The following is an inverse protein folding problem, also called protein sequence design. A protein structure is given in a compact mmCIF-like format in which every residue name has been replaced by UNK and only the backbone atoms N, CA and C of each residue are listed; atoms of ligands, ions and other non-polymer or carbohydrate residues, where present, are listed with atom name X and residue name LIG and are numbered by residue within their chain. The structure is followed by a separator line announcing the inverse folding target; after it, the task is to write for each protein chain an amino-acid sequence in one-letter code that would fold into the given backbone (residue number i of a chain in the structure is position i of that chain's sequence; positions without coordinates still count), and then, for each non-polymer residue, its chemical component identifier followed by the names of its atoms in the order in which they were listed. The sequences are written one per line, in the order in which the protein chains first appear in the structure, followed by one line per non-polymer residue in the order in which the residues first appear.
data_IF_279064791313
#
_entry.id   IF_279064791313
#
_cell.length_a   1.000
_cell.length_b   1.000
_cell.length_c   1.000
_cell.angle_alpha   90.00
_cell.angle_beta   90.00
_cell.angle_gamma   90.00
#
_symmetry.space_group_name_H-M   'P 1'
#
loop_
_entity.id
_entity.type
_entity.pdbx_description
1 polymer ?
#
# COMPACT_ATOMS: atom_id res chain seq x y z
N UNK A 1 -3.15 -19.72 4.82
CA UNK A 1 -1.84 -19.04 5.39
C UNK A 1 -2.13 -17.51 5.40
N UNK A 2 -1.56 -16.84 6.39
CA UNK A 2 -1.40 -15.68 7.12
C UNK A 2 -0.54 -14.77 6.02
N UNK A 3 -1.30 -13.64 5.31
CA UNK A 3 -0.28 -12.98 4.23
C UNK A 3 0.17 -11.47 4.92
N UNK A 4 -1.31 -11.48 5.77
CA UNK A 4 -0.78 -10.05 6.47
C UNK A 4 -1.14 -10.33 8.14
N UNK A 5 -0.16 -10.08 8.99
CA UNK A 5 -0.76 -9.65 10.51
C UNK A 5 -0.10 -8.08 10.96
N UNK A 6 -0.80 -7.82 11.80
CA UNK A 6 -0.44 -6.92 12.69
C UNK A 6 -0.39 -7.10 13.92
N UNK A 7 0.48 -6.82 15.11
CA UNK A 7 0.31 -6.89 16.48
C UNK A 7 0.68 -5.84 17.20
N UNK A 8 -0.41 -5.24 18.33
CA UNK A 8 -0.39 -4.46 19.11
C UNK A 8 -0.22 -2.65 18.57
N UNK A 9 -0.71 -2.45 16.79
CA UNK A 9 -0.42 -1.65 16.20
C UNK A 9 -0.70 -0.29 16.75
N UNK A 10 -0.13 0.58 17.35
CA UNK A 10 -0.48 2.11 17.77
C UNK A 10 0.61 3.22 16.82
N UNK A 11 -0.80 3.83 16.75
CA UNK A 11 0.04 5.61 16.11
C UNK A 11 -0.72 6.73 16.87
N UNK A 12 0.02 7.08 17.15
CA UNK A 12 0.16 8.28 17.30
C UNK A 12 0.87 9.90 16.64
N UNK A 13 0.32 10.62 16.43
CA UNK A 13 0.68 11.85 15.89
C UNK A 13 0.48 12.69 16.70
N UNK A 14 1.19 14.53 16.21
CA UNK A 14 1.21 15.42 17.31
C UNK A 14 2.66 15.02 18.26
N UNK A 15 2.52 15.76 19.26
CA UNK A 15 3.20 16.55 20.12
C UNK A 15 2.66 16.91 21.76
N UNK A 16 2.75 16.80 22.27
CA UNK A 16 2.40 17.29 23.85
C UNK A 16 2.14 18.78 23.79
N UNK A 17 1.03 18.85 24.04
CA UNK A 17 -0.58 18.33 24.85
C UNK A 17 -1.23 17.95 24.04
N UNK A 18 -1.14 18.31 22.32
CA UNK A 18 -2.37 17.65 21.26
C UNK A 18 -1.56 16.25 20.56
N UNK A 19 -1.68 15.50 21.12
CA UNK A 19 -1.03 14.01 21.08
C UNK A 19 -2.40 13.43 20.21
N UNK A 20 -2.84 13.13 19.11
CA UNK A 20 -4.16 12.18 18.71
C UNK A 20 -3.50 10.33 18.54
N UNK A 21 -3.78 9.82 19.34
CA UNK A 21 -3.95 8.31 19.24
C UNK A 21 -4.64 7.84 17.89
N UNK A 22 -4.10 7.74 16.73
CA UNK A 22 -4.90 7.56 15.53
C UNK A 22 -5.35 5.76 15.60
N UNK A 23 -4.06 4.74 16.08
CA UNK A 23 -4.41 3.51 16.37
C UNK A 23 -4.32 3.39 17.88
N UNK A 24 -4.82 2.09 18.30
CA UNK A 24 -4.87 2.04 19.63
C UNK A 24 -5.01 0.20 19.60
N UNK A 25 -3.41 -0.06 19.55
CA UNK A 25 -3.21 -1.92 19.80
C UNK A 25 -3.92 -2.69 18.92
N UNK A 26 -4.54 -2.37 17.68
CA UNK A 26 -4.63 -2.84 16.58
C UNK A 26 -3.96 -4.36 16.36
N UNK A 27 -4.79 -5.50 16.84
CA UNK A 27 -3.86 -6.77 16.09
C UNK A 27 -5.03 -6.96 15.01
N UNK A 28 -4.40 -7.50 13.77
CA UNK A 28 -5.74 -8.25 12.36
C UNK A 28 -4.98 -9.33 11.77
N UNK A 29 -5.65 -10.34 11.62
CA UNK A 29 -4.69 -10.71 10.79
C UNK A 29 -5.58 -11.49 9.19
N UNK A 30 -5.39 -11.65 8.09
CA UNK A 30 -5.69 -11.56 7.08
C UNK A 30 -4.94 -12.85 6.60
N UNK A 31 -5.69 -13.59 5.90
CA UNK A 31 -5.48 -15.03 5.41
C UNK A 31 -5.20 -14.53 3.49
N UNK A 32 -4.11 -15.17 2.84
CA UNK A 32 -4.41 -15.38 1.26
C UNK A 32 -5.52 -15.79 0.83
N UNK A 33 -5.89 -14.97 -0.38
CA UNK A 33 -7.22 -15.01 -1.09
C UNK A 33 -8.42 -14.66 -0.78
N UNK A 34 -8.15 -13.56 0.88
CA UNK A 34 -9.48 -13.11 1.53
C UNK A 34 -9.80 -11.37 0.95
N UNK A 35 -11.03 -10.90 0.89
CA UNK A 35 -11.29 -10.08 0.47
C UNK A 35 -12.01 -9.18 2.12
N UNK A 36 -10.89 -8.28 2.11
CA UNK A 36 -11.67 -7.65 4.11
C UNK A 36 -11.73 -6.10 3.48
N UNK A 37 -12.95 -5.88 4.34
CA UNK A 37 -13.40 -4.25 4.35
C UNK A 37 -13.36 -3.51 5.59
N UNK A 38 -12.75 -2.80 5.60
CA UNK A 38 -12.42 -1.85 7.14
C UNK A 38 -13.62 -0.74 7.18
N UNK A 39 -14.50 -0.96 7.53
CA UNK A 39 -15.28 0.27 8.18
C UNK A 39 -15.60 0.64 9.47
N UNK A 40 -16.29 2.09 9.43
CA UNK A 40 -16.01 3.06 10.24
C UNK A 40 -16.43 4.37 10.06
N UNK A 41 -16.62 5.21 11.27
CA UNK A 41 -17.18 6.40 10.70
C UNK A 41 -15.56 7.59 10.50
N UNK A 42 -16.10 8.80 9.73
CA UNK A 42 -14.80 9.55 9.55
C UNK A 42 -13.90 9.68 10.62
N UNK A 43 -12.62 9.73 10.63
CA UNK A 43 -11.74 10.15 11.98
C UNK A 43 -11.36 8.63 12.89
N UNK A 44 -11.90 7.85 12.30
CA UNK A 44 -11.79 6.24 13.23
C UNK A 44 -10.44 5.43 12.82
N UNK A 45 -9.25 6.13 12.01
CA UNK A 45 -8.26 5.33 12.01
C UNK A 45 -7.76 4.54 10.25
N UNK A 46 -9.08 4.35 9.59
CA UNK A 46 -9.03 3.36 8.63
C UNK A 46 -8.25 4.02 7.63
N UNK A 47 -7.89 5.25 7.57
CA UNK A 47 -6.52 5.68 6.65
C UNK A 47 -5.33 5.47 7.14
N UNK A 48 -5.39 5.49 8.07
CA UNK A 48 -4.01 5.15 9.07
C UNK A 48 -2.99 3.84 9.42
N UNK A 49 -5.23 2.87 9.75
CA UNK A 49 -4.32 1.23 9.32
C UNK A 49 -4.23 1.43 8.21
N UNK A 50 -4.21 1.48 6.70
CA UNK A 50 -3.98 1.44 5.42
C UNK A 50 -2.71 1.18 5.83
N UNK A 51 -2.44 3.26 5.95
CA UNK A 51 -1.11 3.27 5.58
C UNK A 51 -0.29 1.98 6.60
N UNK A 52 -0.66 2.00 7.57
CA UNK A 52 0.50 1.08 7.71
C UNK A 52 0.75 -0.34 7.19
N UNK A 53 -0.15 -0.31 6.98
CA UNK A 53 -0.85 -2.16 6.27
C UNK A 53 0.47 -2.30 5.38
N UNK A 54 -0.13 -0.88 3.81
CA UNK A 54 1.03 -0.57 3.10
C UNK A 54 2.15 -0.22 2.89
N UNK A 55 2.90 0.06 4.32
CA UNK A 55 4.02 0.38 4.75
C UNK A 55 4.16 1.84 4.25
N UNK A 56 3.29 2.81 4.36
CA UNK A 56 3.00 4.06 3.75
C UNK A 56 3.93 5.17 5.05
N UNK A 57 3.50 4.76 6.04
CA UNK A 57 3.90 5.08 7.06
C UNK A 57 4.57 4.21 8.13
N UNK A 58 5.22 4.61 9.38
CA UNK A 58 5.69 3.58 10.42
C UNK A 58 4.76 3.79 11.67
N UNK A 59 4.87 2.53 12.45
CA UNK A 59 3.87 2.72 13.71
C UNK A 59 4.66 3.11 14.96
N UNK A 60 3.91 4.11 15.65
CA UNK A 60 4.57 4.45 16.48
C UNK A 60 5.36 3.18 17.99
N UNK A 61 4.12 1.88 17.88
CA UNK A 61 5.00 0.91 18.67
C UNK A 61 3.76 -0.21 17.78
N UNK A 62 4.20 -1.37 17.80
CA UNK A 62 3.47 -2.64 17.25
C UNK A 62 4.32 -3.14 16.12
N UNK A 63 3.55 -4.17 15.06
CA UNK A 63 4.50 -4.66 14.34
C UNK A 63 3.62 -5.09 13.57
N UNK A 64 3.62 -5.13 11.70
CA UNK A 64 3.10 -5.36 10.97
C UNK A 64 4.10 -6.42 9.98
N UNK A 65 3.62 -7.14 9.75
CA UNK A 65 3.99 -8.60 9.04
C UNK A 65 3.11 -9.11 7.83
N UNK A 66 4.32 -8.73 7.08
CA UNK A 66 3.50 -8.95 5.83
C UNK A 66 4.47 -10.29 4.76
N UNK A 67 3.71 -11.21 4.45
CA UNK A 67 4.52 -12.50 3.85
C UNK A 67 5.59 -12.90 4.56
N UNK A 68 5.37 -13.30 5.65
CA UNK A 68 6.45 -13.46 6.72
C UNK A 68 7.26 -12.69 7.04
N UNK A 69 7.63 -11.22 6.53
CA UNK A 69 8.58 -10.37 6.74
C UNK A 69 7.72 -8.93 7.63
N UNK A 70 8.88 -8.86 8.74
CA UNK A 70 8.22 -7.77 10.24
C UNK A 70 9.03 -6.38 9.12
N UNK A 71 7.53 -6.18 8.08
CA UNK A 71 8.18 -4.40 7.24
C UNK A 71 8.15 -3.50 8.42
N UNK A 72 7.54 -3.37 9.35
CA UNK A 72 7.60 -2.02 10.51
C UNK A 72 9.07 -2.12 11.09
N UNK A 73 10.09 -3.16 10.91
CA UNK A 73 12.03 -3.25 11.21
C UNK A 73 12.32 -2.42 9.96
N UNK A 74 12.05 -2.28 8.91
CA UNK A 74 12.80 -2.50 7.70
C UNK A 74 13.11 -0.91 7.50
N UNK A 75 13.91 -0.62 6.92
CA UNK A 75 14.93 0.98 6.35
C UNK A 75 14.01 1.58 5.59
N UNK A 76 14.38 2.98 5.16
CA UNK A 76 13.16 3.08 4.20
C UNK A 76 13.27 2.80 2.43
N UNK A 77 14.79 2.19 2.59
CA UNK A 77 15.17 1.80 0.97
C UNK A 77 14.60 -0.04 0.87
N UNK A 78 14.70 -0.46 1.79
CA UNK A 78 14.09 -2.07 2.27
C UNK A 78 12.65 -1.58 2.15
N UNK A 79 12.27 -1.27 2.82
CA UNK A 79 10.76 -0.54 2.71
C UNK A 79 10.18 -0.13 0.77
N UNK A 80 10.77 0.36 0.31
CA UNK A 80 10.65 0.96 -1.02
C UNK A 80 10.82 -0.20 -1.45
N UNK A 81 11.70 -0.92 -1.62
CA UNK A 81 11.75 -2.06 -2.71
C UNK A 81 10.60 -3.14 -2.20
N UNK A 82 10.57 -2.97 -1.28
CA UNK A 82 9.28 -3.98 -0.55
C UNK A 82 8.02 -4.08 -1.43
N UNK A 83 7.55 -2.18 -1.07
CA UNK A 83 6.41 -2.06 -1.48
C UNK A 83 6.36 -2.20 -2.33
N UNK A 84 7.04 -2.09 -3.19
CA UNK A 84 7.09 -2.13 -5.60
C UNK A 84 6.96 -3.97 -5.49
N UNK A 85 7.81 -4.44 -4.76
CA UNK A 85 7.11 -5.85 -4.73
C UNK A 85 6.42 -6.57 -4.82
N UNK A 86 5.39 -6.30 -3.47
CA UNK A 86 4.98 -7.09 -2.22
C UNK A 86 3.44 -6.35 -2.23
N UNK A 87 3.45 -5.06 -2.74
CA UNK A 87 2.16 -4.31 -2.27
C UNK A 87 1.91 -3.10 -3.61
N UNK A 88 0.19 -3.74 -3.86
CA UNK A 88 -0.62 -2.58 -4.34
C UNK A 88 -1.23 -1.86 -3.90
N UNK A 89 -1.31 -0.27 -3.93
CA UNK A 89 -2.18 0.49 -3.19
C UNK A 89 -2.60 1.31 -4.48
N UNK A 90 -4.04 1.27 -3.99
CA UNK A 90 -5.01 2.02 -4.59
C UNK A 90 -5.41 3.38 -3.62
N UNK A 91 -4.72 4.56 -4.44
CA UNK A 91 -4.88 5.79 -3.55
C UNK A 91 -6.37 6.61 -3.82
N UNK A 92 -6.92 6.91 -3.02
CA UNK A 92 -7.95 7.97 -3.68
C UNK A 92 -7.80 8.99 -4.20
N UNK A 93 -6.62 9.84 -4.58
CA UNK A 93 -6.65 10.70 -5.60
C UNK A 93 -5.89 10.60 -6.61
N UNK A 94 -5.71 9.30 -7.16
CA UNK A 94 -4.78 7.92 -7.73
C UNK A 94 -3.46 8.18 -7.91
N UNK A 95 -3.01 9.72 -7.42
CA UNK A 95 -0.83 9.71 -7.21
C UNK A 95 -0.49 9.72 -9.12
N UNK A 96 -1.13 9.56 -10.12
CA UNK A 96 -0.56 9.52 -11.01
C UNK A 96 0.34 10.50 -11.53
N UNK A 97 1.40 10.40 -12.33
CA UNK A 97 3.11 11.17 -12.72
C UNK A 97 1.78 11.99 -14.03
N UNK A 98 1.72 13.67 -13.88
CA UNK A 98 0.75 14.33 -14.34
C UNK A 98 1.68 14.47 -15.94
N UNK A 99 2.95 14.34 -16.38
CA UNK A 99 3.82 14.50 -17.26
C UNK A 99 3.36 12.54 -18.04
N UNK A 100 2.93 12.01 -17.32
CA UNK A 100 3.55 10.30 -17.99
C UNK A 100 1.57 10.03 -18.79
N UNK A 101 1.95 9.42 -19.92
CA UNK A 101 0.70 9.12 -20.31
C UNK A 101 0.02 7.98 -19.72
N UNK A 102 -1.05 7.29 -19.82
CA UNK A 102 -1.91 6.17 -19.44
C UNK A 102 -0.68 4.77 -19.14
N UNK A 103 -0.41 4.76 -20.45
CA UNK A 103 0.22 3.49 -20.42
C UNK A 103 2.32 3.56 -19.85
N UNK A 104 2.70 4.51 -19.81
CA UNK A 104 3.85 4.80 -18.74
C UNK A 104 3.37 5.33 -17.30
N UNK A 105 2.74 5.87 -17.01
CA UNK A 105 2.13 5.44 -15.30
C UNK A 105 1.70 3.79 -15.25
N UNK A 106 1.34 3.34 -16.33
CA UNK A 106 0.77 1.74 -16.03
C UNK A 106 2.13 0.67 -15.82
N UNK A 107 3.10 1.09 -16.61
CA UNK A 107 4.48 0.18 -16.38
C UNK A 107 5.29 0.92 -15.54
N UNK A 108 5.21 2.33 -15.01
CA UNK A 108 6.26 2.93 -14.04
C UNK A 108 6.76 2.08 -13.14
N UNK A 109 6.16 1.21 -12.29
CA UNK A 109 6.12 0.57 -11.41
C UNK A 109 7.03 -0.51 -11.66
N UNK A 110 7.14 -0.63 -12.93
CA UNK A 110 8.17 -2.39 -13.20
C UNK A 110 8.97 -1.68 -13.66
N UNK A 111 9.21 -0.37 -14.30
CA UNK A 111 10.83 0.33 -14.70
C UNK A 111 11.44 1.33 -13.69
N UNK A 112 11.07 1.04 -12.46
CA UNK A 112 11.36 1.61 -11.69
C UNK A 112 11.97 0.30 -11.10
N UNK A 113 11.58 -0.30 -10.77
CA UNK A 113 12.40 -1.90 -10.27
C UNK A 113 13.48 -2.58 -10.96
N UNK A 114 13.84 -1.89 -12.24
CA UNK A 114 14.73 -2.04 -13.30
C UNK A 114 13.67 -3.94 -14.05
N UNK A 115 13.01 -4.34 -14.01
CA UNK A 115 12.25 -5.56 -14.54
C UNK A 115 12.09 -5.37 -15.54
N UNK A 116 11.68 -6.26 -16.75
CA UNK A 116 11.25 -6.16 -17.73
C UNK A 116 9.82 -6.48 -17.99
N UNK A 117 9.26 -5.51 -18.76
CA UNK A 117 8.04 -5.98 -19.04
C UNK A 117 7.84 -6.49 -19.90
N UNK A 118 6.50 -7.59 -18.92
CA UNK A 118 5.75 -8.09 -20.00
C UNK A 118 4.47 -7.62 -20.84
N UNK A 119 4.86 -7.59 -21.91
CA UNK A 119 3.93 -6.66 -22.84
C UNK A 119 2.22 -7.24 -22.88
N UNK A 120 2.47 -8.59 -22.93
CA UNK A 120 1.36 -9.89 -23.00
C UNK A 120 0.12 -9.37 -21.74
N UNK A 121 1.17 -9.40 -20.62
CA UNK A 121 0.36 -8.81 -19.39
C UNK A 121 0.08 -7.52 -19.36
N UNK A 122 0.36 -6.76 -19.58
CA UNK A 122 0.33 -5.37 -19.46
C UNK A 122 -0.71 -5.44 -20.49
N UNK A 123 -0.90 -5.61 -21.62
CA UNK A 123 -2.14 -5.12 -23.03
C UNK A 123 -3.37 -6.02 -22.14
N UNK A 124 -3.20 -7.26 -21.58
CA UNK A 124 -4.51 -7.58 -20.97
C UNK A 124 -5.14 -7.11 -20.34
N UNK A 125 -4.20 -6.53 -19.14
CA UNK A 125 -5.35 -5.63 -18.03
C UNK A 125 -5.87 -4.35 -18.95
N UNK A 126 -4.64 -4.15 -19.34
CA UNK A 126 -5.65 -2.71 -20.65
C UNK A 126 -6.63 -2.97 -20.98
N UNK A 127 -6.41 -4.36 -21.81
CA UNK A 127 -8.22 -4.94 -22.38
C UNK A 127 -9.49 -4.84 -21.41
N UNK A 128 -8.85 -5.93 -20.15
CA UNK A 128 -10.07 -5.96 -19.54
C UNK A 128 -10.48 -4.60 -18.37
N UNK A 129 -9.53 -3.54 -18.14
CA UNK A 129 -9.95 -2.23 -18.08
C UNK A 129 -10.97 -1.48 -19.18
N UNK A 130 -10.63 -1.78 -20.14
CA UNK A 130 -11.06 -0.84 -20.93
C UNK A 130 -10.86 0.31 -21.75
N UNK A 131 -8.86 0.20 -21.55
CA UNK A 131 -8.32 1.72 -21.32
C UNK A 131 -7.81 1.83 -22.90
N UNK A 132 -7.96 1.07 -23.80
CA UNK A 132 -7.52 1.54 -25.18
C UNK A 132 -7.04 2.26 -26.18
N UNK A 133 -8.36 2.92 -25.78
CA UNK A 133 -8.46 4.30 -26.30
C UNK A 133 -7.76 5.51 -25.50
N UNK A 134 -7.12 5.22 -24.63
CA UNK A 134 -6.99 6.52 -23.57
C UNK A 134 -5.33 6.29 -23.63
N UNK A 135 -4.56 5.31 -24.06
CA UNK A 135 -3.28 5.27 -23.64
C UNK A 135 -2.60 6.37 -23.86
N UNK A 136 -2.73 6.79 -24.86
CA UNK A 136 -1.61 8.31 -25.16
C UNK A 136 -2.28 9.76 -25.04
N UNK A 137 -2.88 9.65 -23.77
CA UNK A 137 -3.96 10.71 -23.21
C UNK A 137 -2.88 10.92 -21.67
#
# INVERSE_FOLDING_TARGET
MSILKTINLVKMYGQEPNIVKALDNVSIEINEGEFVAIIGTSGSGKSTLLNMLGGLDKPTSGETIICNKTISRLNDEEMTIFRRRNIGFVFQNYNLVPVLNVYENIVLPIELDGSKIDTNYVDSIINTLGLNDKLIF
#
